data_IF_780077547769
#
_entry.id   IF_780077547769
#
_cell.length_a   1.000
_cell.length_b   1.000
_cell.length_c   1.000
_cell.angle_alpha   90.00
_cell.angle_beta   90.00
_cell.angle_gamma   90.00
#
_symmetry.space_group_name_H-M   'P 1'
#
loop_
_entity.id
_entity.type
_entity.pdbx_description
1 polymer ?
#
# COMPACT_ATOMS: atom_id res chain seq x y z
N UNK A 1 17.29 17.83 -86.63
CA UNK A 1 19.06 17.98 -85.95
C UNK A 1 18.52 17.03 -84.78
N UNK A 2 18.98 16.36 -84.10
CA UNK A 2 20.07 15.27 -84.43
C UNK A 2 20.94 15.85 -83.11
N UNK A 3 21.22 15.61 -82.04
CA UNK A 3 22.43 15.11 -81.33
C UNK A 3 22.37 15.11 -79.87
N UNK A 4 22.91 14.49 -79.13
CA UNK A 4 23.41 12.72 -79.05
C UNK A 4 23.18 12.24 -77.84
N UNK A 5 22.90 10.99 -77.64
CA UNK A 5 22.74 9.94 -76.36
C UNK A 5 23.84 9.31 -75.79
N UNK A 6 24.16 10.25 -74.60
CA UNK A 6 25.70 9.52 -74.19
C UNK A 6 25.68 7.85 -73.81
N UNK A 7 26.11 6.88 -75.02
CA UNK A 7 26.48 5.74 -74.76
C UNK A 7 27.85 5.76 -73.48
N UNK A 8 28.13 5.38 -72.75
CA UNK A 8 29.09 5.27 -71.74
C UNK A 8 29.72 3.50 -72.19
N UNK A 9 29.93 2.70 -72.63
CA UNK A 9 30.73 1.28 -72.62
C UNK A 9 32.06 1.31 -71.46
N UNK A 10 32.00 0.68 -70.69
CA UNK A 10 32.76 -0.21 -69.78
C UNK A 10 33.18 -1.35 -69.86
N UNK A 11 34.08 -2.16 -69.86
CA UNK A 11 34.26 -3.21 -70.53
C UNK A 11 33.96 -4.19 -69.78
N UNK A 12 33.66 -4.17 -68.88
CA UNK A 12 33.55 -5.07 -67.68
C UNK A 12 32.02 -5.51 -66.77
N UNK A 13 30.95 -4.84 -67.86
CA UNK A 13 29.24 -4.80 -67.63
C UNK A 13 28.62 -4.99 -66.25
N UNK A 14 29.24 -4.13 -65.46
CA UNK A 14 28.53 -3.98 -64.11
C UNK A 14 27.95 -2.48 -64.44
N UNK A 15 27.06 -2.49 -64.10
CA UNK A 15 26.26 -0.95 -64.45
C UNK A 15 27.07 -0.52 -63.01
N UNK A 16 27.28 1.33 -63.42
CA UNK A 16 27.48 2.45 -61.94
C UNK A 16 26.74 1.91 -60.67
N UNK A 17 26.44 1.53 -60.16
CA UNK A 17 26.31 1.74 -58.61
C UNK A 17 26.15 3.40 -58.47
N UNK A 18 24.91 3.99 -57.79
CA UNK A 18 25.12 4.76 -57.60
C UNK A 18 25.75 4.91 -56.24
N UNK A 19 26.65 5.72 -56.06
CA UNK A 19 27.21 6.08 -54.86
C UNK A 19 26.96 6.33 -53.72
N UNK A 20 26.63 6.04 -52.34
CA UNK A 20 25.95 6.46 -51.83
C UNK A 20 26.83 7.43 -50.79
N UNK A 21 26.18 8.85 -50.91
CA UNK A 21 27.54 9.48 -49.99
C UNK A 21 27.43 9.19 -48.38
N UNK A 22 28.71 8.48 -47.80
CA UNK A 22 29.06 8.52 -46.62
C UNK A 22 29.16 10.06 -46.16
N UNK A 23 27.52 10.57 -45.55
CA UNK A 23 27.91 11.86 -44.87
C UNK A 23 29.06 11.39 -43.62
N UNK A 24 30.19 12.26 -43.66
CA UNK A 24 31.12 12.22 -43.28
C UNK A 24 30.65 12.65 -41.50
N UNK A 25 31.05 11.53 -40.88
CA UNK A 25 30.84 11.25 -39.30
C UNK A 25 32.22 12.52 -38.85
N UNK A 26 31.43 13.81 -39.03
CA UNK A 26 31.62 15.25 -38.62
C UNK A 26 30.43 16.25 -38.63
N UNK A 27 29.76 15.98 -37.73
CA UNK A 27 28.82 16.45 -36.43
C UNK A 27 28.81 15.62 -35.48
N UNK A 28 29.40 16.37 -34.21
CA UNK A 28 29.92 15.75 -33.11
C UNK A 28 28.84 16.73 -31.95
N UNK A 29 27.56 16.05 -31.83
CA UNK A 29 26.80 16.49 -30.97
C UNK A 29 27.54 15.27 -29.88
N UNK A 30 28.56 15.70 -29.31
CA UNK A 30 29.18 14.36 -28.78
C UNK A 30 29.56 14.97 -27.06
N UNK A 31 27.62 15.09 -26.75
CA UNK A 31 27.19 15.09 -25.24
C UNK A 31 25.58 14.86 -25.51
N UNK A 32 24.98 14.15 -26.14
CA UNK A 32 23.77 13.20 -25.76
C UNK A 32 23.86 12.46 -25.11
N UNK A 33 24.45 12.21 -24.13
CA UNK A 33 25.13 11.27 -23.29
C UNK A 33 24.25 9.85 -22.32
N UNK A 34 24.80 9.40 -21.92
CA UNK A 34 24.57 8.13 -21.19
C UNK A 34 23.47 8.73 -19.91
N UNK A 35 23.47 9.56 -19.32
CA UNK A 35 22.78 10.59 -18.60
C UNK A 35 21.25 10.77 -19.43
N UNK A 36 21.17 10.97 -20.25
CA UNK A 36 19.70 10.84 -21.05
C UNK A 36 19.01 9.81 -21.13
N UNK A 37 19.88 8.75 -21.90
CA UNK A 37 19.54 7.18 -21.38
C UNK A 37 18.79 7.14 -20.16
N UNK A 38 19.62 7.39 -19.25
CA UNK A 38 19.42 6.80 -17.58
C UNK A 38 18.14 7.97 -17.29
N UNK A 39 17.94 8.71 -17.81
CA UNK A 39 17.14 9.75 -17.79
C UNK A 39 15.82 9.49 -18.21
N UNK A 40 15.87 9.04 -19.10
CA UNK A 40 14.50 8.43 -20.32
C UNK A 40 14.26 7.17 -19.53
N UNK A 41 15.27 6.68 -19.40
CA UNK A 41 14.69 4.83 -18.52
C UNK A 41 14.26 5.26 -17.28
N UNK A 42 14.85 5.86 -16.36
CA UNK A 42 14.14 6.52 -15.15
C UNK A 42 12.97 7.15 -14.91
N UNK A 43 12.60 7.80 -15.86
CA UNK A 43 11.07 8.67 -16.45
C UNK A 43 9.92 7.45 -17.07
N UNK A 44 10.44 6.43 -17.51
CA UNK A 44 9.72 5.19 -18.10
C UNK A 44 8.99 4.19 -16.92
N UNK A 45 10.41 3.89 -16.02
CA UNK A 45 10.15 3.54 -14.61
C UNK A 45 8.98 4.44 -13.60
N UNK A 46 9.57 5.22 -13.79
CA UNK A 46 8.84 6.24 -12.86
C UNK A 46 7.25 6.23 -13.42
N UNK A 47 7.30 6.37 -14.67
CA UNK A 47 5.61 6.23 -15.51
C UNK A 47 5.13 4.79 -15.08
N UNK A 48 6.05 3.74 -14.62
CA UNK A 48 5.26 2.63 -15.38
C UNK A 48 4.99 2.31 -13.50
N UNK A 49 5.73 2.50 -12.31
CA UNK A 49 4.97 2.42 -10.90
C UNK A 49 4.15 3.33 -10.36
N UNK A 50 3.71 4.75 -11.55
CA UNK A 50 3.00 5.45 -10.95
C UNK A 50 1.32 4.73 -11.56
N UNK A 51 1.71 3.70 -13.12
CA UNK A 51 0.45 3.27 -13.25
C UNK A 51 0.11 2.42 -12.67
N UNK A 52 1.13 1.51 -12.11
CA UNK A 52 0.96 0.25 -10.76
C UNK A 52 0.45 0.95 -9.57
N UNK A 53 0.53 1.47 -9.08
CA UNK A 53 -0.11 2.66 -8.24
C UNK A 53 -1.51 3.32 -8.32
N UNK A 54 -1.88 3.51 -9.42
CA UNK A 54 -2.93 4.12 -9.80
C UNK A 54 -4.05 3.14 -9.96
N UNK A 55 -3.69 2.09 -11.01
CA UNK A 55 -4.53 0.66 -10.62
C UNK A 55 -4.65 -0.09 -9.60
N UNK A 56 -3.42 -0.12 -8.76
CA UNK A 56 -3.65 -0.44 -7.37
C UNK A 56 -4.88 0.74 -6.62
N UNK A 57 -4.46 1.46 -6.20
CA UNK A 57 -5.21 2.47 -5.62
C UNK A 57 -6.65 2.76 -6.28
N UNK A 58 -6.81 2.21 -7.84
CA UNK A 58 -8.36 1.85 -8.47
C UNK A 58 -9.29 0.58 -7.23
N UNK A 59 -8.22 -0.23 -7.45
CA UNK A 59 -8.63 -1.59 -6.62
C UNK A 59 -8.81 -1.22 -5.59
N UNK A 60 -7.90 -0.73 -4.57
CA UNK A 60 -8.29 -0.96 -3.13
C UNK A 60 -8.83 0.33 -2.45
N UNK A 61 -9.54 1.26 -3.63
CA UNK A 61 -10.30 2.31 -3.28
C UNK A 61 -11.46 1.22 -3.29
N UNK A 62 -11.55 0.75 -4.32
CA UNK A 62 -13.01 -0.53 -4.37
C UNK A 62 -13.67 -1.16 -3.42
N UNK A 63 -12.09 -2.08 -3.22
CA UNK A 63 -12.40 -2.79 -1.58
C UNK A 63 -12.28 -2.03 -0.39
N UNK A 64 -11.77 -1.06 0.07
CA UNK A 64 -12.31 0.23 1.35
C UNK A 64 -13.48 0.58 1.11
N UNK A 65 -14.14 0.60 -0.09
CA UNK A 65 -15.30 1.16 0.27
C UNK A 65 -16.42 0.15 0.32
N UNK A 66 -16.12 -1.06 -0.27
CA UNK A 66 -17.18 -2.10 0.18
C UNK A 66 -16.99 -2.61 1.56
N UNK A 67 -15.52 -2.70 2.31
CA UNK A 67 -15.01 -2.68 3.54
C UNK A 67 -16.02 -1.88 4.13
N UNK A 68 -16.00 -0.32 3.98
CA UNK A 68 -16.44 0.79 4.61
C UNK A 68 -18.01 0.39 4.18
N UNK A 69 -18.52 0.18 3.67
CA UNK A 69 -20.17 -0.24 3.42
C UNK A 69 -20.37 -1.43 4.65
N UNK A 70 -19.65 -2.46 4.80
CA UNK A 70 -19.43 -3.52 5.71
C UNK A 70 -19.89 -3.31 7.45
N UNK A 71 -18.44 -2.43 7.29
CA UNK A 71 -18.61 -1.52 8.51
C UNK A 71 -19.92 -0.96 9.57
N UNK A 72 -20.45 -0.07 8.21
CA UNK A 72 -21.87 1.01 8.34
C UNK A 72 -22.65 -0.62 9.46
N UNK A 73 -22.69 -1.59 8.32
CA UNK A 73 -23.95 -2.25 9.02
C UNK A 73 -23.60 -3.53 10.19
N UNK A 74 -22.71 -3.02 10.41
CA UNK A 74 -21.57 -3.58 11.57
C UNK A 74 -21.87 -2.99 12.85
N UNK A 75 -21.79 -1.52 12.51
CA UNK A 75 -21.62 -0.79 13.59
C UNK A 75 -23.49 -0.27 13.86
N UNK A 76 -24.19 -0.75 13.21
CA UNK A 76 -25.70 -0.44 13.15
C UNK A 76 -26.26 -1.73 14.02
N UNK A 77 -25.87 -3.17 13.21
CA UNK A 77 -25.60 -4.09 13.88
C UNK A 77 -25.67 -4.19 15.22
N UNK A 78 -24.17 -3.92 15.85
CA UNK A 78 -23.65 -4.04 17.46
C UNK A 78 -24.35 -2.94 18.21
N UNK A 79 -25.05 -1.67 17.46
CA UNK A 79 -25.50 -1.07 18.14
C UNK A 79 -27.12 -1.34 19.04
N UNK A 80 -27.76 -1.85 17.94
CA UNK A 80 -29.14 -2.56 17.62
C UNK A 80 -28.91 -3.87 18.70
N UNK A 81 -27.97 -4.60 18.97
CA UNK A 81 -27.57 -5.88 19.67
C UNK A 81 -27.02 -5.49 20.96
N UNK A 82 -26.29 -4.11 21.38
CA UNK A 82 -26.05 -3.39 22.43
C UNK A 82 -27.38 -3.30 23.64
N UNK A 83 -28.20 -2.33 22.83
CA UNK A 83 -28.81 -2.19 23.18
C UNK A 83 -30.41 -2.81 23.54
N UNK A 84 -30.71 -3.70 22.59
CA UNK A 84 -31.49 -5.28 22.89
C UNK A 84 -30.72 -5.74 24.08
N UNK A 85 -29.56 -6.13 24.23
CA UNK A 85 -29.67 -6.95 25.61
C UNK A 85 -29.96 -6.18 26.81
N UNK A 86 -29.95 -4.72 27.21
CA UNK A 86 -30.41 -4.32 27.81
C UNK A 86 -31.81 -4.32 28.47
N UNK A 87 -32.82 -4.53 27.16
CA UNK A 87 -33.98 -4.58 26.76
C UNK A 87 -33.73 -6.22 27.34
N UNK A 88 -33.31 -6.99 26.60
CA UNK A 88 -33.34 -9.00 27.42
C UNK A 88 -33.57 -8.65 28.51
N UNK A 89 -32.26 -7.81 29.74
CA UNK A 89 -32.55 -8.28 30.45
C UNK A 89 -33.51 -7.57 31.23
N UNK A 90 -34.32 -6.35 30.89
CA UNK A 90 -34.97 -5.68 31.81
C UNK A 90 -36.31 -6.86 31.40
N UNK A 91 -36.40 -7.26 29.98
CA UNK A 91 -37.78 -8.52 29.92
C UNK A 91 -37.74 -9.62 30.76
N UNK A 92 -36.34 -10.21 30.89
CA UNK A 92 -35.67 -11.34 31.68
C UNK A 92 -36.45 -11.28 33.37
N UNK A 93 -36.15 -9.62 33.86
CA UNK A 93 -36.15 -9.66 35.11
C UNK A 93 -37.69 -9.21 35.46
N UNK A 94 -38.67 -8.28 34.27
CA UNK A 94 -39.84 -8.88 34.39
C UNK A 94 -40.76 -9.85 34.45
N UNK A 95 -39.94 -10.60 33.16
CA UNK A 95 -41.06 -12.62 33.48
C UNK A 95 -40.81 -12.69 34.36
N UNK A 96 -39.56 -12.30 35.49
CA UNK A 96 -39.22 -13.33 36.84
C UNK A 96 -40.27 -12.56 37.49
N UNK A 97 -40.14 -11.22 37.51
CA UNK A 97 -41.03 -10.69 38.71
C UNK A 97 -42.52 -11.03 38.84
N UNK A 98 -43.16 -12.14 37.70
CA UNK A 98 -44.28 -12.36 37.84
C UNK A 98 -44.46 -14.08 38.52
N UNK A 99 -42.97 -14.26 38.72
CA UNK A 99 -43.17 -15.62 39.65
C UNK A 99 -42.41 -15.54 41.02
N UNK A 100 -41.82 -14.34 40.94
CA UNK A 100 -41.18 -13.66 42.37
C UNK A 100 -42.14 -12.43 42.85
N UNK A 101 -42.51 -12.78 44.28
CA UNK A 101 -43.22 -11.63 45.20
C UNK A 101 -42.56 -10.32 45.36
N UNK A 102 -41.15 -10.34 45.28
CA UNK A 102 -40.41 -9.42 45.25
C UNK A 102 -39.93 -9.05 44.42
N UNK A 103 -40.20 -7.58 43.64
CA UNK A 103 -39.78 -7.24 42.30
C UNK A 103 -37.90 -7.54 42.38
N UNK A 104 -37.80 -6.57 43.46
CA UNK A 104 -36.22 -6.23 43.57
C UNK A 104 -35.31 -7.62 43.44
N UNK A 105 -35.95 -8.50 44.22
CA UNK A 105 -35.10 -9.95 44.21
C UNK A 105 -34.97 -10.61 42.51
N UNK A 106 -36.11 -10.67 41.75
CA UNK A 106 -35.83 -10.68 40.42
C UNK A 106 -35.09 -9.97 39.80
N UNK A 107 -35.08 -8.44 39.63
CA UNK A 107 -34.04 -7.49 39.38
C UNK A 107 -32.41 -7.81 39.68
N UNK A 108 -32.44 -8.45 40.96
CA UNK A 108 -31.02 -9.33 41.40
C UNK A 108 -30.64 -10.82 41.43
N UNK A 109 -31.21 -10.95 40.77
CA UNK A 109 -31.50 -12.83 40.29
C UNK A 109 -30.64 -12.19 38.94
N UNK A 110 -31.33 -11.27 37.91
CA UNK A 110 -31.18 -10.70 36.87
C UNK A 110 -29.46 -9.98 36.82
N UNK A 111 -29.48 -9.33 37.67
CA UNK A 111 -28.11 -8.65 37.83
C UNK A 111 -26.87 -9.66 38.22
N UNK A 112 -27.09 -10.88 39.10
CA UNK A 112 -26.37 -11.96 39.27
C UNK A 112 -25.76 -12.59 38.20
N UNK A 113 -26.66 -13.06 37.24
CA UNK A 113 -26.70 -14.04 35.90
C UNK A 113 -25.82 -12.70 34.86
N UNK A 114 -25.81 -11.81 34.42
CA UNK A 114 -25.31 -10.71 34.03
C UNK A 114 -23.63 -10.78 34.56
N UNK A 115 -23.57 -10.75 35.81
CA UNK A 115 -22.40 -10.64 36.16
C UNK A 115 -21.29 -11.96 35.53
N UNK A 116 -22.32 -13.29 35.82
CA UNK A 116 -21.27 -14.56 35.70
C UNK A 116 -21.41 -14.36 33.94
N UNK A 117 -21.96 -14.07 32.99
CA UNK A 117 -22.00 -13.92 31.70
C UNK A 117 -20.95 -12.98 31.29
N UNK A 118 -20.80 -11.96 31.79
CA UNK A 118 -19.87 -10.77 31.53
C UNK A 118 -18.42 -11.26 32.38
N UNK A 119 -18.19 -12.35 33.29
CA UNK A 119 -17.16 -13.11 33.73
C UNK A 119 -16.88 -14.06 32.59
N UNK A 120 -17.73 -14.51 32.28
CA UNK A 120 -17.46 -15.62 31.26
C UNK A 120 -16.70 -15.10 29.90
N UNK A 121 -17.67 -14.07 29.29
CA UNK A 121 -17.54 -13.56 28.12
C UNK A 121 -15.54 -12.42 28.21
N UNK A 122 -15.42 -11.87 29.03
CA UNK A 122 -14.30 -11.46 29.67
C UNK A 122 -13.02 -12.27 29.75
N UNK A 123 -13.50 -13.68 30.29
CA UNK A 123 -12.33 -14.74 30.82
C UNK A 123 -11.88 -15.21 28.94
N UNK A 124 -12.94 -15.33 28.29
CA UNK A 124 -12.50 -15.96 27.43
C UNK A 124 -12.07 -14.82 26.28
N UNK A 125 -12.12 -13.57 26.18
CA UNK A 125 -11.67 -12.71 25.73
C UNK A 125 -10.55 -12.72 25.88
N UNK A 126 -10.16 -12.22 27.26
CA UNK A 126 -8.76 -12.55 27.77
C UNK A 126 -7.76 -13.46 27.77
N UNK A 127 -8.44 -14.72 27.51
CA UNK A 127 -7.79 -16.16 26.80
C UNK A 127 -7.39 -15.92 25.61
N UNK A 128 -8.44 -15.29 25.01
CA UNK A 128 -7.88 -15.51 23.28
C UNK A 128 -7.01 -14.14 23.11
N UNK A 129 -7.19 -12.85 23.46
CA UNK A 129 -6.36 -12.03 23.42
C UNK A 129 -4.68 -12.59 23.89
N UNK A 130 -4.52 -13.19 25.28
CA UNK A 130 -3.30 -13.55 25.58
C UNK A 130 -2.80 -15.31 24.61
N UNK A 131 -3.62 -15.46 23.58
CA UNK A 131 -3.07 -16.58 22.74
C UNK A 131 -2.18 -15.86 21.92
N UNK A 132 -2.86 -14.87 21.71
CA UNK A 132 -2.00 -13.91 20.09
C UNK A 132 -0.68 -13.62 20.42
N UNK A 133 0.20 -14.26 20.28
CA UNK A 133 1.64 -13.29 20.27
C UNK A 133 2.07 -12.21 19.39
N UNK A 134 2.17 -11.04 19.49
CA UNK A 134 2.40 -10.17 18.36
C UNK A 134 3.55 -10.40 17.66
N UNK A 135 3.52 -10.63 16.15
CA UNK A 135 4.02 -10.58 14.87
C UNK A 135 5.63 -9.87 15.31
N UNK A 136 6.53 -10.72 16.23
CA UNK A 136 7.84 -10.13 16.29
C UNK A 136 8.91 -10.02 15.26
N UNK A 137 8.46 -10.83 13.95
CA UNK A 137 9.49 -10.67 13.18
C UNK A 137 9.07 -8.92 12.20
N UNK A 138 7.68 -8.91 11.98
CA UNK A 138 7.39 -7.89 11.57
C UNK A 138 7.61 -6.34 12.37
N UNK A 139 7.52 -6.64 13.57
CA UNK A 139 7.99 -5.86 14.31
C UNK A 139 9.21 -5.19 14.29
N UNK A 140 9.85 -6.49 14.17
CA UNK A 140 11.95 -6.39 14.19
C UNK A 140 11.95 -5.66 12.47
N UNK A 141 11.64 -6.26 11.99
CA UNK A 141 11.89 -5.85 10.61
C UNK A 141 11.46 -4.32 9.88
N UNK A 142 10.55 -4.24 10.82
CA UNK A 142 9.73 -2.54 10.57
C UNK A 142 10.73 -1.74 11.47
N UNK A 143 11.14 -2.39 12.49
CA UNK A 143 12.05 -1.43 13.49
C UNK A 143 13.89 -1.31 13.34
N UNK A 144 13.78 -2.26 12.38
CA UNK A 144 15.43 -2.19 11.29
C UNK A 144 14.85 -1.63 9.89
N UNK A 145 14.41 -1.38 9.45
CA UNK A 145 14.38 -0.49 8.64
C UNK A 145 13.96 0.87 8.86
N UNK A 146 13.22 1.49 9.64
CA UNK A 146 13.11 2.79 10.31
C UNK A 146 14.87 2.93 10.90
N UNK A 147 15.47 2.16 11.72
CA UNK A 147 16.66 2.53 12.13
C UNK A 147 17.93 2.64 10.67
N UNK A 148 17.27 1.79 10.18
CA UNK A 148 18.23 2.05 8.30
C UNK A 148 18.07 3.30 7.51
N UNK A 149 16.77 3.84 7.80
CA UNK A 149 16.22 5.08 7.27
C UNK A 149 16.56 6.66 7.96
N UNK A 150 16.69 6.55 9.25
CA UNK A 150 17.67 7.71 10.01
C UNK A 150 19.06 8.16 9.48
N UNK A 151 18.67 9.27 8.99
CA UNK A 151 20.04 10.18 8.43
C UNK A 151 21.12 10.03 9.63
N UNK A 152 22.08 9.01 9.29
CA UNK A 152 23.30 9.59 10.10
C UNK A 152 23.87 10.92 10.08
N UNK A 153 24.06 11.72 11.28
CA UNK A 153 24.99 12.75 11.48
C UNK A 153 26.00 12.55 11.19
N UNK A 154 26.64 13.46 10.00
CA UNK A 154 28.10 13.04 9.68
C UNK A 154 28.70 13.66 10.53
N UNK A 155 29.90 12.63 11.62
CA UNK A 155 30.71 13.73 12.69
C UNK A 155 31.19 14.66 11.70
N UNK A 156 31.00 15.81 12.24
CA UNK A 156 31.65 17.24 12.02
C UNK A 156 33.06 16.92 12.02
N UNK A 157 33.59 17.12 11.31
CA UNK A 157 34.77 16.87 10.63
C UNK A 157 35.36 17.73 11.34
N UNK A 158 36.32 18.50 12.64
CA UNK A 158 37.03 19.31 12.95
C UNK A 158 38.38 19.96 12.04
N UNK A 159 37.94 20.97 11.30
CA UNK A 159 38.96 21.84 10.60
C UNK A 159 40.09 22.45 11.57
N UNK A 160 40.12 22.50 12.65
CA UNK A 160 40.70 23.33 13.55
C UNK A 160 42.01 23.06 14.43
N UNK A 161 42.88 22.03 13.44
CA UNK A 161 44.31 21.67 13.58
C UNK A 161 45.29 21.37 12.59
N UNK A 162 46.08 22.72 11.44
CA UNK A 162 47.12 23.17 11.82
C UNK A 162 46.90 24.60 10.62
N UNK A 163 47.21 25.55 11.79
CA UNK A 163 48.00 26.81 11.15
C UNK A 163 48.99 26.60 12.88
N UNK A 164 50.24 26.83 12.97
CA UNK A 164 51.23 27.23 13.39
C UNK A 164 52.13 27.17 12.34
#
# INVERSE_FOLDING_TARGET
MSSPKHERTGPDGVGAVPYLPLSSDTDVPGDQSLGRLVGDATQHISTLVRAEMELAKSELVGEVKKGLKGAVYFLIALTVFLYSTFFLFFFAAEGLAEWVRYRWIAFGIVFFLMLLVAGVAGFLGYRKVKKFKAPERTIASVKETAAALKPQKAPEADLTTTRD
#
